data_IF_258239868205
#
_entry.id   IF_258239868205
#
_cell.length_a   1.000
_cell.length_b   1.000
_cell.length_c   1.000
_cell.angle_alpha   90.00
_cell.angle_beta   90.00
_cell.angle_gamma   90.00
#
_symmetry.space_group_name_H-M   'P 1'
#
loop_
_entity.id
_entity.type
_entity.pdbx_description
1 polymer ?
#
# COMPACT_ATOMS: atom_id res chain seq x y z
N UNK A 1 12.16 30.32 9.99
CA UNK A 1 11.91 29.82 11.29
C UNK A 1 10.41 29.80 11.11
N UNK A 2 9.47 29.75 10.18
CA UNK A 2 8.65 28.32 10.64
C UNK A 2 7.99 28.21 9.35
N UNK A 3 8.48 26.83 8.92
CA UNK A 3 8.05 25.69 7.40
C UNK A 3 6.39 25.55 7.47
N UNK A 4 5.89 26.09 6.51
CA UNK A 4 4.79 25.02 5.70
C UNK A 4 3.64 24.64 6.47
N UNK A 5 2.28 24.04 5.76
CA UNK A 5 1.48 24.60 4.57
C UNK A 5 0.45 24.54 4.40
N UNK A 6 -0.23 25.18 3.39
CA UNK A 6 -1.48 25.43 3.24
C UNK A 6 -1.47 24.25 2.19
N UNK A 7 -1.51 22.66 2.69
CA UNK A 7 -1.23 21.99 2.06
C UNK A 7 -2.62 21.79 0.88
N UNK A 8 -2.13 22.18 -0.67
CA UNK A 8 -3.43 22.31 -1.32
C UNK A 8 -4.55 21.48 -0.82
N UNK A 9 -5.96 21.62 -0.28
CA UNK A 9 -6.78 21.53 0.08
C UNK A 9 -7.61 20.64 -0.80
N UNK A 10 -7.29 20.60 -2.07
CA UNK A 10 -7.76 19.84 -2.99
C UNK A 10 -7.32 18.43 -3.63
N UNK A 11 -5.71 18.30 -2.77
CA UNK A 11 -5.37 17.21 -2.92
C UNK A 11 -5.55 16.03 -2.05
N UNK A 12 -6.27 16.40 -0.54
CA UNK A 12 -6.76 15.69 0.56
C UNK A 12 -8.31 14.86 -0.39
N UNK A 13 -7.95 13.26 0.50
CA UNK A 13 -9.30 12.74 0.03
C UNK A 13 -10.49 13.19 1.01
N UNK A 14 -11.40 12.92 0.42
CA UNK A 14 -12.62 12.97 1.34
C UNK A 14 -12.73 12.91 2.74
N UNK A 15 -12.03 11.11 2.81
CA UNK A 15 -11.65 10.65 4.09
C UNK A 15 -11.23 11.63 5.12
N UNK A 16 -9.71 12.18 4.34
CA UNK A 16 -8.80 12.88 5.10
C UNK A 16 -9.65 14.67 5.50
N UNK A 17 -10.53 14.81 4.51
CA UNK A 17 -10.92 16.11 4.81
C UNK A 17 -11.89 15.86 6.15
N UNK A 18 -12.71 15.19 5.93
CA UNK A 18 -13.77 14.81 7.27
C UNK A 18 -12.87 14.69 8.67
N UNK A 19 -11.78 13.95 8.92
CA UNK A 19 -10.63 13.81 10.01
C UNK A 19 -10.39 15.03 10.27
N UNK A 20 -9.92 16.11 9.25
CA UNK A 20 -9.84 17.72 9.45
C UNK A 20 -10.47 18.33 9.75
N UNK A 21 -11.82 18.31 9.65
CA UNK A 21 -13.16 19.10 10.36
C UNK A 21 -13.45 18.68 11.85
N UNK A 22 -13.64 17.36 12.01
CA UNK A 22 -13.93 16.81 13.09
C UNK A 22 -12.80 17.15 14.51
N UNK A 23 -11.26 17.45 13.45
CA UNK A 23 -10.12 17.77 14.75
C UNK A 23 -10.81 19.19 14.98
N UNK A 24 -11.02 19.99 13.83
CA UNK A 24 -10.98 21.64 13.82
C UNK A 24 -12.41 21.55 15.02
N UNK A 25 -13.61 21.20 14.88
CA UNK A 25 -14.54 21.24 15.56
C UNK A 25 -14.21 20.63 17.26
N UNK A 26 -13.45 19.62 17.61
CA UNK A 26 -12.94 19.33 18.73
C UNK A 26 -12.15 20.78 19.49
N UNK A 27 -11.47 21.32 18.70
CA UNK A 27 -10.75 22.11 18.89
C UNK A 27 -11.26 23.75 19.38
N UNK A 28 -12.48 23.73 18.96
CA UNK A 28 -13.31 24.58 18.83
C UNK A 28 -13.95 24.60 19.56
N UNK A 29 -14.17 23.48 20.18
CA UNK A 29 -15.60 22.83 21.40
C UNK A 29 -14.51 23.54 22.90
N UNK A 30 -13.20 24.29 22.76
CA UNK A 30 -12.40 24.06 23.93
C UNK A 30 -12.11 25.24 24.29
N UNK A 31 -13.04 26.48 24.95
CA UNK A 31 -13.48 27.49 24.72
C UNK A 31 -11.97 28.54 26.00
N UNK A 32 -11.49 27.33 26.89
CA UNK A 32 -10.81 27.64 27.85
C UNK A 32 -9.62 27.51 27.00
N UNK A 33 -9.24 26.63 25.96
CA UNK A 33 -8.02 26.59 25.34
C UNK A 33 -8.26 27.91 24.04
N UNK A 34 -9.06 28.10 23.62
CA UNK A 34 -9.31 29.51 22.78
C UNK A 34 -9.11 30.73 23.40
N UNK A 35 -9.43 30.94 24.37
CA UNK A 35 -8.97 31.87 25.45
C UNK A 35 -7.97 32.43 25.71
N UNK A 36 -6.80 31.65 25.81
CA UNK A 36 -5.67 31.55 25.85
C UNK A 36 -4.70 31.80 24.83
N UNK A 37 -5.15 31.80 23.22
CA UNK A 37 -4.74 32.17 22.27
C UNK A 37 -4.57 33.05 21.60
N UNK A 38 -3.47 33.69 21.00
CA UNK A 38 -3.42 35.28 20.59
C UNK A 38 -4.46 35.69 19.44
N UNK A 39 -4.56 34.13 18.49
CA UNK A 39 -5.58 34.58 17.62
C UNK A 39 -7.19 34.20 18.24
N UNK A 40 -7.69 33.89 19.33
CA UNK A 40 -8.63 33.48 19.47
C UNK A 40 -9.01 31.88 19.07
N UNK A 41 -8.59 31.39 18.10
CA UNK A 41 -9.05 30.17 17.74
C UNK A 41 -9.49 30.30 16.41
N UNK A 42 -9.21 31.90 15.86
CA UNK A 42 -9.41 32.62 14.14
C UNK A 42 -8.69 31.31 13.28
N UNK A 43 -7.59 31.06 13.62
CA UNK A 43 -6.99 29.72 12.34
C UNK A 43 -7.74 28.73 12.23
N UNK A 44 -8.96 28.35 13.42
CA UNK A 44 -9.00 26.83 13.36
C UNK A 44 -10.33 27.18 12.73
N UNK A 45 -10.77 28.09 12.71
CA UNK A 45 -12.26 28.92 11.77
C UNK A 45 -12.00 28.46 10.40
N UNK A 46 -10.82 29.63 9.90
CA UNK A 46 -10.78 29.61 8.73
C UNK A 46 -10.18 28.54 7.78
N UNK A 47 -9.41 27.56 8.59
CA UNK A 47 -8.97 26.05 8.25
C UNK A 47 -10.29 25.65 8.28
N UNK A 48 -11.41 25.16 9.23
CA UNK A 48 -12.32 24.37 8.71
C UNK A 48 -13.79 24.74 7.90
N UNK A 49 -13.43 26.11 7.67
CA UNK A 49 -14.38 26.36 6.56
C UNK A 49 -13.50 26.22 5.03
N UNK A 50 -12.46 26.01 4.73
CA UNK A 50 -12.03 25.64 3.96
C UNK A 50 -11.89 24.25 3.88
N UNK A 51 -11.78 23.52 4.55
CA UNK A 51 -12.76 21.92 4.33
C UNK A 51 -13.79 22.22 4.00
N UNK A 52 -15.16 22.86 4.66
CA UNK A 52 -16.49 22.45 4.47
C UNK A 52 -16.37 23.22 2.99
N UNK A 53 -15.81 23.90 2.93
CA UNK A 53 -15.98 24.07 1.17
C UNK A 53 -15.85 23.41 -0.17
N UNK A 54 -14.77 22.81 0.65
CA UNK A 54 -14.02 21.45 -0.51
C UNK A 54 -15.18 21.01 -0.59
N UNK A 55 -15.38 19.83 0.37
CA UNK A 55 -16.72 19.18 0.54
C UNK A 55 -17.88 19.45 0.04
N UNK A 56 -18.28 20.58 0.17
CA UNK A 56 -19.27 21.13 -0.77
C UNK A 56 -19.11 21.02 -1.84
N UNK A 57 -18.10 21.15 -2.28
CA UNK A 57 -17.33 21.19 -3.97
C UNK A 57 -17.86 20.20 -4.19
N UNK A 58 -17.37 18.68 -3.67
CA UNK A 58 -17.14 17.43 -4.27
C UNK A 58 -18.72 17.21 -4.26
N UNK A 59 -19.72 17.56 -3.64
CA UNK A 59 -20.83 16.90 -3.09
C UNK A 59 -21.78 17.24 -4.69
N UNK A 60 -21.36 18.58 -4.71
CA UNK A 60 -22.08 19.17 -6.29
C UNK A 60 -21.64 18.89 -7.45
N UNK A 61 -20.30 18.29 -7.53
CA UNK A 61 -19.89 17.61 -8.84
C UNK A 61 -20.39 16.37 -8.88
N UNK A 62 -20.77 15.76 -7.49
CA UNK A 62 -21.06 14.35 -7.39
C UNK A 62 -22.87 14.49 -8.28
N UNK A 63 -23.46 15.21 -7.68
CA UNK A 63 -24.72 15.56 -7.91
C UNK A 63 -25.55 16.29 -9.28
N UNK A 64 -24.07 17.12 -10.23
CA UNK A 64 -24.94 17.32 -11.72
C UNK A 64 -24.64 15.91 -12.53
N UNK A 65 -25.55 16.00 -12.99
CA UNK A 65 -25.97 14.89 -14.01
C UNK A 65 -25.55 15.13 -15.29
N UNK A 66 -24.60 14.03 -16.29
CA UNK A 66 -23.30 15.07 -17.10
C UNK A 66 -24.03 15.39 -18.91
N UNK A 67 -25.06 16.66 -18.30
CA UNK A 67 -25.13 17.04 -20.18
C UNK A 67 -23.87 18.15 -20.52
N UNK A 68 -23.35 18.01 -21.40
CA UNK A 68 -22.09 18.48 -21.67
C UNK A 68 -20.85 18.19 -22.45
N UNK A 69 -20.39 17.86 -23.28
CA UNK A 69 -19.74 17.34 -23.77
C UNK A 69 -18.63 18.26 -23.67
N UNK A 70 -17.36 17.64 -22.55
CA UNK A 70 -16.13 17.92 -22.59
C UNK A 70 -15.32 16.85 -22.43
N UNK A 71 -14.63 16.48 -23.21
CA UNK A 71 -13.49 15.34 -23.35
C UNK A 71 -12.54 15.50 -22.14
N UNK A 72 -12.75 14.46 -20.88
CA UNK A 72 -12.10 15.35 -19.85
C UNK A 72 -10.43 14.53 -19.85
N UNK A 73 -9.81 15.59 -19.77
CA UNK A 73 -8.07 15.55 -19.51
C UNK A 73 -8.06 14.24 -18.45
N UNK A 74 -9.02 14.23 -17.37
CA UNK A 74 -9.01 13.60 -16.25
C UNK A 74 -9.17 12.05 -16.63
N UNK A 75 -9.64 11.63 -18.08
CA UNK A 75 -9.68 10.30 -18.21
C UNK A 75 -8.19 9.98 -18.75
N UNK A 76 -7.19 10.71 -19.40
CA UNK A 76 -6.13 10.70 -19.87
C UNK A 76 -5.02 10.69 -18.91
N UNK A 77 -5.37 11.25 -17.63
CA UNK A 77 -4.57 11.46 -16.18
C UNK A 77 -5.25 9.79 -15.51
N UNK A 78 -6.07 9.32 -15.59
CA UNK A 78 -6.39 8.35 -14.66
C UNK A 78 -5.75 6.66 -15.81
N UNK A 79 -5.86 6.95 -17.11
CA UNK A 79 -5.39 5.96 -17.72
C UNK A 79 -3.75 6.02 -16.99
N UNK A 80 -3.03 7.63 -17.66
CA UNK A 80 -1.55 7.49 -16.98
C UNK A 80 -0.74 7.18 -15.72
N UNK A 81 -2.28 7.30 -14.93
CA UNK A 81 -2.00 6.87 -13.50
C UNK A 81 -1.56 5.26 -13.33
N UNK A 82 -2.90 4.72 -13.84
CA UNK A 82 -2.60 3.37 -13.59
C UNK A 82 -1.77 2.44 -14.32
N UNK A 83 -1.55 2.80 -15.81
CA UNK A 83 -0.26 2.31 -16.71
C UNK A 83 0.89 2.56 -15.79
N UNK A 84 1.33 4.14 -15.01
CA UNK A 84 2.28 3.88 -14.39
C UNK A 84 2.60 3.02 -12.77
N UNK A 85 1.69 3.24 -12.44
CA UNK A 85 1.76 2.49 -11.51
C UNK A 85 2.00 0.57 -11.84
N UNK A 86 1.57 0.17 -12.28
CA UNK A 86 1.72 -1.09 -13.62
C UNK A 86 3.07 -0.94 -13.82
N UNK A 87 3.72 -0.41 -14.81
CA UNK A 87 4.57 -0.05 -15.17
C UNK A 87 5.97 -0.22 -14.21
N UNK A 88 5.79 0.71 -13.02
CA UNK A 88 6.28 0.74 -11.73
C UNK A 88 6.74 -0.22 -11.03
N UNK A 89 5.39 -1.34 -10.61
CA UNK A 89 5.40 -2.35 -10.65
C UNK A 89 6.13 -3.91 -10.94
N UNK A 90 5.80 -3.55 -12.23
CA UNK A 90 6.73 -4.49 -13.49
C UNK A 90 8.10 -4.49 -13.02
N UNK A 91 8.90 -2.89 -13.13
CA UNK A 91 10.26 -2.74 -12.91
C UNK A 91 10.40 -2.78 -11.72
N UNK A 92 9.78 -2.98 -10.68
CA UNK A 92 10.40 -3.50 -9.46
C UNK A 92 10.26 -4.77 -9.04
N UNK A 93 9.49 -5.54 -9.69
CA UNK A 93 9.09 -7.06 -9.39
C UNK A 93 10.55 -7.71 -10.98
N UNK A 94 11.03 -6.56 -11.78
CA UNK A 94 11.85 -7.29 -12.26
C UNK A 94 13.48 -7.28 -12.09
N UNK A 95 13.29 -6.01 -11.45
CA UNK A 95 14.58 -5.28 -10.53
C UNK A 95 15.00 -6.68 -9.12
N UNK A 96 13.84 -6.92 -8.72
CA UNK A 96 14.33 -7.89 -7.15
C UNK A 96 13.79 -8.97 -7.04
N UNK A 97 13.22 -9.95 -8.55
CA UNK A 97 13.01 -11.23 -8.95
C UNK A 97 14.26 -12.06 -8.43
N UNK A 98 14.91 -11.78 -8.34
CA UNK A 98 16.15 -12.64 -7.87
C UNK A 98 17.06 -12.33 -6.55
N UNK A 99 16.38 -11.82 -5.94
CA UNK A 99 17.38 -10.78 -4.55
C UNK A 99 16.81 -11.73 -3.73
N UNK A 100 17.74 -12.94 -3.18
CA UNK A 100 17.81 -13.66 -1.98
C UNK A 100 17.23 -12.72 -0.98
N UNK A 101 16.46 -13.77 0.16
CA UNK A 101 15.79 -12.83 1.22
C UNK A 101 17.08 -13.02 2.28
N UNK A 102 17.57 -11.83 3.07
CA UNK A 102 18.66 -11.80 3.86
C UNK A 102 17.62 -12.22 5.33
N UNK A 103 17.51 -13.53 5.49
CA UNK A 103 16.77 -13.87 6.78
C UNK A 103 17.72 -13.38 7.90
N UNK A 104 19.06 -13.42 8.16
CA UNK A 104 20.03 -12.97 9.51
C UNK A 104 19.42 -11.28 9.82
N UNK A 105 19.52 -10.54 8.66
CA UNK A 105 19.83 -9.13 8.58
C UNK A 105 17.96 -8.44 8.74
N UNK A 106 16.83 -9.74 8.38
CA UNK A 106 15.89 -9.41 8.52
C UNK A 106 15.29 -10.15 9.85
N UNK A 107 15.59 -10.51 10.40
CA UNK A 107 15.41 -11.30 11.51
C UNK A 107 16.25 -10.22 13.04
N UNK A 108 17.34 -9.97 12.22
CA UNK A 108 18.12 -9.17 13.34
C UNK A 108 17.03 -7.42 13.78
N UNK A 109 16.83 -6.83 12.52
CA UNK A 109 16.17 -6.19 11.91
C UNK A 109 14.75 -5.94 12.64
N UNK A 110 14.02 -6.81 12.66
CA UNK A 110 12.82 -7.05 13.30
C UNK A 110 12.43 -7.22 14.98
N UNK A 111 13.53 -7.92 15.52
CA UNK A 111 13.40 -8.33 16.65
C UNK A 111 14.79 -7.20 17.66
N UNK A 112 15.29 -6.00 17.13
CA UNK A 112 16.02 -5.20 17.47
C UNK A 112 15.74 -4.89 18.68
N UNK A 113 16.59 -4.93 19.73
CA UNK A 113 16.90 -5.02 21.33
C UNK A 113 15.58 -5.60 22.20
N UNK A 114 14.76 -6.54 21.34
CA UNK A 114 13.49 -7.59 21.88
C UNK A 114 13.74 -9.06 22.57
N UNK A 115 14.71 -9.52 21.65
CA UNK A 115 15.51 -11.20 21.68
C UNK A 115 16.94 -11.13 21.83
N UNK A 116 17.47 -11.89 22.84
CA UNK A 116 18.61 -12.06 23.56
C UNK A 116 19.57 -12.82 21.63
N UNK A 117 20.76 -12.34 21.85
CA UNK A 117 21.75 -13.23 20.45
C UNK A 117 21.47 -14.82 20.31
N UNK A 118 21.11 -15.66 21.53
CA UNK A 118 20.92 -17.02 21.71
C UNK A 118 19.19 -17.25 20.95
N UNK A 119 18.58 -16.52 21.29
CA UNK A 119 17.07 -16.30 20.53
C UNK A 119 16.79 -16.01 18.81
N UNK A 120 17.99 -15.24 18.54
CA UNK A 120 17.80 -14.61 17.45
C UNK A 120 18.68 -15.51 16.28
N UNK A 121 19.46 -16.44 17.05
CA UNK A 121 20.19 -17.20 16.26
C UNK A 121 19.47 -18.64 15.97
N UNK A 122 18.76 -19.16 17.19
CA UNK A 122 17.75 -20.42 17.00
C UNK A 122 16.42 -19.75 16.36
N UNK A 123 16.37 -18.79 15.81
CA UNK A 123 15.21 -18.42 15.06
C UNK A 123 15.77 -18.89 13.28
N UNK A 124 17.25 -18.18 13.26
CA UNK A 124 17.84 -18.03 11.79
C UNK A 124 18.41 -19.71 11.49
N UNK A 125 18.15 -20.45 12.70
CA UNK A 125 18.37 -21.91 12.29
C UNK A 125 17.32 -22.70 12.33
N UNK A 126 16.13 -22.05 12.39
CA UNK A 126 15.16 -23.33 12.42
C UNK A 126 14.26 -22.66 10.71
N UNK A 127 14.95 -21.85 9.95
CA UNK A 127 14.11 -21.71 8.55
C UNK A 127 15.65 -22.28 7.57
N UNK A 128 14.75 -22.64 6.97
CA UNK A 128 15.42 -24.38 6.15
C UNK A 128 16.13 -23.63 5.15
N UNK A 129 17.15 -23.87 4.71
CA UNK A 129 18.26 -23.42 3.64
C UNK A 129 17.20 -23.77 1.98
N UNK A 130 16.92 -22.76 1.41
CA UNK A 130 16.17 -22.46 0.06
C UNK A 130 14.70 -22.36 0.73
N UNK A 131 14.62 -21.97 1.63
CA UNK A 131 12.85 -21.91 1.99
C UNK A 131 12.28 -20.40 1.31
N UNK A 132 13.02 -19.84 1.64
CA UNK A 132 13.07 -18.59 0.61
C UNK A 132 13.69 -18.48 -0.98
N UNK A 133 13.12 -18.99 -1.87
CA UNK A 133 13.05 -19.39 -3.29
C UNK A 133 13.40 -17.59 -3.96
N UNK A 134 14.07 -17.73 -5.03
CA UNK A 134 14.05 -16.89 -6.04
C UNK A 134 12.84 -17.09 -6.88
N UNK A 135 12.51 -15.74 -8.19
CA UNK A 135 11.63 -16.66 -8.91
C UNK A 135 12.05 -17.37 -9.91
N UNK A 136 13.22 -17.60 -10.36
CA UNK A 136 14.22 -18.15 -11.30
C UNK A 136 14.24 -19.92 -10.39
N UNK A 137 14.79 -20.15 -9.09
CA UNK A 137 14.40 -21.13 -8.40
C UNK A 137 13.24 -21.91 -8.36
N UNK A 138 12.00 -20.64 -8.35
CA UNK A 138 10.42 -20.98 -8.08
C UNK A 138 10.41 -21.72 -9.48
N UNK A 139 10.56 -21.01 -10.66
CA UNK A 139 10.29 -21.44 -12.03
C UNK A 139 10.37 -22.91 -12.12
N UNK A 140 11.88 -23.48 -11.62
CA UNK A 140 12.86 -24.21 -11.88
C UNK A 140 11.89 -26.12 -11.22
N UNK A 141 11.74 -25.61 -9.88
CA UNK A 141 11.16 -26.31 -8.94
C UNK A 141 9.54 -26.78 -9.38
N UNK A 142 9.06 -25.77 -9.84
CA UNK A 142 7.56 -26.05 -10.46
C UNK A 142 7.42 -27.02 -11.58
N UNK A 143 8.87 -26.56 -12.89
CA UNK A 143 8.87 -27.86 -13.68
C UNK A 143 9.17 -28.93 -13.71
N UNK A 144 9.85 -29.06 -12.22
CA UNK A 144 10.61 -30.33 -11.65
C UNK A 144 9.72 -31.01 -11.40
N UNK A 145 8.55 -30.22 -10.06
CA UNK A 145 7.22 -31.11 -9.51
C UNK A 145 6.21 -31.50 -11.08
N UNK A 146 6.35 -30.84 -11.88
CA UNK A 146 5.53 -31.13 -13.26
C UNK A 146 5.76 -32.24 -14.01
N UNK A 147 7.27 -31.98 -14.16
CA UNK A 147 7.64 -33.41 -15.11
C UNK A 147 7.41 -34.30 -13.58
N UNK A 148 7.79 -34.55 -12.86
CA UNK A 148 7.90 -35.86 -11.61
C UNK A 148 5.80 -36.27 -12.03
N UNK A 149 5.15 -35.26 -11.65
CA UNK A 149 3.78 -36.02 -11.35
C UNK A 149 2.93 -36.21 -13.02
N UNK A 150 3.94 -35.41 -14.22
CA UNK A 150 3.50 -36.36 -15.73
C UNK A 150 4.19 -37.71 -15.56
N UNK A 151 5.35 -37.98 -15.20
CA UNK A 151 6.33 -39.10 -14.89
C UNK A 151 5.47 -40.33 -14.03
N UNK A 152 5.43 -40.02 -12.96
CA UNK A 152 3.94 -41.11 -12.29
C UNK A 152 2.88 -40.91 -13.27
N UNK A 153 2.57 -40.50 -13.07
CA UNK A 153 0.99 -40.27 -14.08
C UNK A 153 1.51 -41.53 -15.23
N UNK A 154 2.14 -41.39 -16.22
CA UNK A 154 2.16 -42.30 -17.09
C UNK A 154 3.13 -43.60 -16.76
N UNK A 155 3.67 -43.41 -15.70
CA UNK A 155 3.82 -45.09 -14.71
C UNK A 155 2.43 -45.93 -14.48
N UNK A 156 1.70 -45.33 -14.15
CA UNK A 156 0.11 -45.70 -13.55
C UNK A 156 -0.34 -46.16 -14.78
N UNK A 157 -0.60 -45.53 -15.56
CA UNK A 157 -1.25 -45.50 -17.39
C UNK A 157 -0.45 -47.00 -18.12
N UNK A 158 1.30 -47.28 -17.57
CA UNK A 158 1.36 -47.95 -17.70
C UNK A 158 1.09 -49.55 -17.32
N UNK A 159 1.08 -49.35 -16.41
CA UNK A 159 0.35 -50.38 -15.21
C UNK A 159 -0.86 -51.16 -15.17
N UNK A 160 -1.83 -49.59 -15.87
CA UNK A 160 -3.27 -50.37 -15.89
C UNK A 160 -3.40 -50.81 -17.44
N UNK A 161 -2.87 -50.88 -18.83
CA UNK A 161 -2.64 -51.20 -19.60
C UNK A 161 -2.05 -52.84 -19.71
N UNK A 162 -1.45 -52.87 -18.83
CA UNK A 162 -0.37 -54.02 -18.33
C UNK A 162 -1.37 -55.32 -17.90
N UNK A 163 -2.53 -54.55 -17.03
CA UNK A 163 -3.07 -55.10 -16.42
C UNK A 163 -4.62 -55.94 -16.76
N UNK A 164 -5.25 -55.09 -18.29
CA UNK A 164 -6.13 -55.86 -18.84
C UNK A 164 -5.77 -56.27 -20.19
#
# INVERSE_FOLDING_TARGET
>A
MSGDPVADVTTLSTAELNVHVARCDRLLGQEALLSRLPDKGEKFRVRREMYQKELARRQTEEQVPPTGKMENEQSKLAEEGVGHYREEAIKIGDKYKDRRVPVESTVRRMYEGVLSEQQIQKIIHEVPENFFLTRTETIEMEKENYNERRRLELARLREQMKSA
#
